data_IF_361333873092
#
_entry.id   IF_361333873092
#
_cell.length_a   1.000
_cell.length_b   1.000
_cell.length_c   1.000
_cell.angle_alpha   90.00
_cell.angle_beta   90.00
_cell.angle_gamma   90.00
#
_symmetry.space_group_name_H-M   'P 1'
#
loop_
_entity.id
_entity.type
_entity.pdbx_description
1 polymer ?
#
# COMPACT_ATOMS: atom_id res chain seq x y z
N UNK A 1 -1.53 5.63 -11.35
CA UNK A 1 -1.18 6.58 -9.98
C UNK A 1 0.00 6.10 -9.07
N UNK A 2 0.02 4.80 -8.96
CA UNK A 2 1.46 4.06 -8.12
C UNK A 2 2.71 3.59 -8.71
N UNK A 3 2.04 2.80 -10.16
CA UNK A 3 3.38 3.16 -10.81
C UNK A 3 3.45 4.41 -11.54
N UNK A 4 4.50 5.18 -11.56
CA UNK A 4 4.95 6.44 -11.37
C UNK A 4 5.68 6.48 -12.98
N UNK A 5 6.30 5.59 -13.09
CA UNK A 5 6.94 5.59 -14.34
C UNK A 5 6.65 4.65 -16.04
N UNK A 6 5.30 4.26 -15.43
CA UNK A 6 4.36 3.29 -16.24
C UNK A 6 5.40 1.91 -16.50
N UNK A 7 6.19 1.48 -15.91
CA UNK A 7 7.17 0.08 -16.56
C UNK A 7 6.10 -1.09 -16.05
N UNK A 8 5.07 -0.84 -15.39
CA UNK A 8 4.25 -2.23 -15.11
C UNK A 8 4.70 -2.92 -13.64
N UNK A 9 5.27 -2.76 -13.28
CA UNK A 9 5.85 -3.17 -12.07
C UNK A 9 6.14 -2.11 -10.86
N UNK A 10 5.90 -2.33 -9.64
CA UNK A 10 6.17 -1.26 -8.57
C UNK A 10 7.15 -1.21 -8.00
N UNK A 11 8.49 -0.74 -8.05
CA UNK A 11 9.59 -0.72 -7.72
C UNK A 11 9.68 -0.24 -6.26
N UNK A 12 10.69 -0.63 -5.63
CA UNK A 12 11.10 -0.35 -4.24
C UNK A 12 10.66 0.92 -3.65
N UNK A 13 11.14 1.69 -4.43
CA UNK A 13 11.07 3.26 -4.28
C UNK A 13 9.45 3.88 -4.26
N UNK A 14 9.49 3.44 -5.60
CA UNK A 14 7.60 3.67 -5.93
C UNK A 14 6.97 3.39 -4.80
N UNK A 15 6.85 1.60 -4.55
CA UNK A 15 6.16 1.43 -3.00
C UNK A 15 6.04 2.19 -1.48
N UNK A 16 7.69 2.51 -1.71
CA UNK A 16 8.08 3.14 -0.37
C UNK A 16 6.99 4.97 -0.46
N UNK A 17 6.45 5.46 -1.88
CA UNK A 17 6.15 6.82 -1.93
C UNK A 17 4.61 6.26 -1.98
N UNK A 18 3.62 4.98 -2.47
CA UNK A 18 2.72 4.84 -2.53
C UNK A 18 2.54 4.27 -0.86
N UNK A 19 3.05 3.62 -0.06
CA UNK A 19 2.72 3.44 1.33
C UNK A 19 2.89 4.47 2.31
N UNK A 20 4.36 5.66 1.50
CA UNK A 20 4.14 7.03 2.39
C UNK A 20 3.06 7.71 2.30
N UNK A 21 1.85 7.43 1.25
CA UNK A 21 1.16 8.66 0.88
C UNK A 21 -0.15 8.01 1.48
N UNK A 22 -0.28 6.73 1.14
CA UNK A 22 -1.29 5.83 1.99
C UNK A 22 -1.17 6.08 3.73
N UNK A 23 -0.53 5.89 3.87
CA UNK A 23 -0.36 5.80 5.80
C UNK A 23 -0.27 7.62 5.88
N UNK A 24 0.42 8.70 4.92
CA UNK A 24 -0.11 9.83 5.18
C UNK A 24 -1.19 10.57 4.98
N UNK A 25 -2.15 9.62 4.17
CA UNK A 25 -3.63 10.12 4.52
C UNK A 25 -4.33 9.31 5.25
N UNK A 26 -4.44 8.15 5.86
CA UNK A 26 -4.51 7.27 6.99
C UNK A 26 -4.23 7.96 7.91
N UNK A 27 -3.35 8.70 8.23
CA UNK A 27 -2.95 9.23 9.90
C UNK A 27 -3.69 10.62 9.70
N UNK A 28 -4.32 11.05 8.74
CA UNK A 28 -5.14 12.12 8.43
C UNK A 28 -6.24 11.88 9.01
N UNK A 29 -7.19 10.54 8.46
CA UNK A 29 -8.45 10.21 8.41
C UNK A 29 -8.55 9.16 9.43
N UNK A 30 -8.17 8.60 10.10
CA UNK A 30 -8.37 7.44 11.15
C UNK A 30 -6.66 7.71 12.20
N UNK A 31 -7.43 6.71 13.53
CA UNK A 31 -6.45 6.94 14.23
C UNK A 31 -5.37 5.82 14.35
N UNK A 32 -3.93 6.30 13.58
CA UNK A 32 -3.04 5.21 13.40
C UNK A 32 -2.88 4.28 14.43
N UNK A 33 -3.17 3.15 14.28
CA UNK A 33 -3.30 1.94 15.02
C UNK A 33 -1.70 1.92 15.48
N UNK A 34 -1.64 1.71 16.99
CA UNK A 34 -0.73 1.63 17.59
C UNK A 34 1.10 1.35 17.66
N UNK A 35 0.92 0.55 16.86
CA UNK A 35 1.50 -0.24 16.15
C UNK A 35 2.75 0.68 14.85
N UNK A 36 4.06 0.22 14.34
CA UNK A 36 4.66 1.16 13.68
C UNK A 36 4.08 1.42 12.48
N UNK A 37 4.30 2.36 11.62
CA UNK A 37 3.44 2.35 10.47
C UNK A 37 4.62 1.81 9.75
N UNK A 38 5.69 1.79 9.76
CA UNK A 38 7.10 1.45 8.94
C UNK A 38 7.17 0.17 9.22
N UNK A 39 6.61 -0.51 10.52
CA UNK A 39 7.13 -1.58 10.82
C UNK A 39 5.37 -2.94 9.73
N UNK A 40 4.43 -2.31 9.94
CA UNK A 40 3.23 -2.71 9.19
C UNK A 40 3.61 -2.37 7.63
N UNK A 41 4.15 -1.39 7.18
CA UNK A 41 4.41 -1.46 5.84
C UNK A 41 5.42 -2.50 5.47
N UNK A 42 6.35 -2.83 5.93
CA UNK A 42 7.08 -3.45 6.03
C UNK A 42 7.11 -5.25 5.40
N UNK A 43 6.22 -5.34 6.80
CA UNK A 43 6.00 -6.44 7.07
C UNK A 43 4.53 -7.01 5.93
N UNK A 44 3.69 -5.64 5.23
CA UNK A 44 3.19 -6.44 4.34
C UNK A 44 4.18 -7.10 3.24
N UNK A 45 4.72 -5.60 2.65
CA UNK A 45 5.65 -5.81 1.76
C UNK A 45 6.22 -6.87 1.67
N UNK A 46 6.84 -7.59 2.60
CA UNK A 46 7.68 -8.63 2.52
C UNK A 46 6.26 -9.75 2.66
N UNK A 47 5.20 -9.37 2.69
CA UNK A 47 4.14 -10.97 2.12
C UNK A 47 3.74 -11.24 0.88
N UNK A 48 3.95 -9.72 0.44
CA UNK A 48 3.10 -9.41 -0.59
C UNK A 48 4.53 -9.92 -1.85
N UNK A 49 5.61 -9.63 -1.39
CA UNK A 49 7.04 -9.40 -2.17
C UNK A 49 7.40 -11.41 -2.18
N UNK A 50 6.70 -11.64 -3.03
CA UNK A 50 6.87 -13.48 -2.87
C UNK A 50 8.13 -14.14 -3.63
N UNK A 51 8.76 -12.62 -4.41
CA UNK A 51 9.75 -13.58 -4.94
C UNK A 51 10.80 -12.60 -3.85
N UNK A 52 10.84 -11.99 -3.50
CA UNK A 52 11.82 -11.14 -2.67
C UNK A 52 12.76 -10.47 -3.28
N UNK A 53 12.43 -10.02 -4.96
CA UNK A 53 12.70 -9.38 -6.09
C UNK A 53 12.94 -7.55 -5.57
N UNK A 54 12.26 -6.98 -4.42
CA UNK A 54 12.22 -5.67 -3.88
C UNK A 54 11.33 -5.06 -5.11
N UNK A 55 10.42 -5.50 -5.93
CA UNK A 55 9.80 -4.94 -6.62
C UNK A 55 7.74 -5.35 -6.57
N UNK A 56 7.21 -4.87 -6.93
CA UNK A 56 5.90 -5.80 -6.88
C UNK A 56 5.22 -5.69 -8.14
N UNK A 57 5.03 -6.69 -8.36
CA UNK A 57 4.53 -6.69 -10.22
C UNK A 57 3.07 -6.83 -8.99
N UNK A 58 2.02 -6.69 -10.37
CA UNK A 58 0.96 -6.17 -10.45
C UNK A 58 -0.23 -7.02 -10.08
N UNK A 59 0.71 -8.49 -10.27
CA UNK A 59 0.01 -9.94 -9.88
C UNK A 59 0.47 -10.13 -8.45
N UNK A 60 1.59 -10.44 -7.97
CA UNK A 60 1.68 -10.30 -6.72
C UNK A 60 1.09 -9.11 -6.03
N UNK A 61 0.85 -7.72 -5.88
CA UNK A 61 0.32 -6.94 -5.56
C UNK A 61 -1.05 -7.36 -5.27
N UNK A 62 -1.94 -7.57 -6.58
CA UNK A 62 -3.19 -8.16 -6.36
C UNK A 62 -3.41 -9.33 -5.36
N UNK A 63 -2.39 -10.44 -5.79
CA UNK A 63 -2.70 -11.76 -4.87
C UNK A 63 -2.60 -10.95 -3.54
N UNK A 64 -1.59 -10.53 -2.95
CA UNK A 64 -1.08 -9.92 -1.29
C UNK A 64 -2.40 -9.37 -1.00
N UNK A 65 -2.87 -8.63 -1.73
CA UNK A 65 -4.08 -7.83 -1.57
C UNK A 65 -5.34 -8.57 -1.07
N UNK A 66 -5.48 -9.78 -2.28
CA UNK A 66 -6.43 -10.90 -1.49
C UNK A 66 -6.16 -11.56 -0.55
N UNK A 67 -5.07 -11.47 -0.17
CA UNK A 67 -4.90 -12.62 0.57
C UNK A 67 -4.72 -11.68 1.96
N UNK A 68 -4.29 -10.33 2.12
CA UNK A 68 -4.30 -9.75 3.39
C UNK A 68 -5.55 -9.28 3.40
N UNK A 69 -6.60 -9.53 4.43
CA UNK A 69 -8.08 -8.94 4.87
C UNK A 69 -7.46 -7.75 5.31
N UNK A 70 -6.42 -7.19 6.37
CA UNK A 70 -6.58 -5.71 7.03
C UNK A 70 -5.67 -4.92 5.51
N UNK A 71 -5.00 -5.60 4.78
CA UNK A 71 -4.18 -5.02 3.66
C UNK A 71 -5.31 -4.00 3.00
N UNK A 72 -6.74 -5.29 2.41
CA UNK A 72 -7.58 -4.90 1.42
C UNK A 72 -8.62 -4.05 2.53
N UNK A 73 -8.68 -3.82 3.49
CA UNK A 73 -9.36 -2.57 4.06
C UNK A 73 -8.81 -1.10 4.26
N UNK A 74 -7.22 -1.47 4.34
CA UNK A 74 -6.72 -0.31 4.51
C UNK A 74 -6.74 0.16 3.02
N UNK A 75 -6.56 -0.40 1.49
CA UNK A 75 -7.19 -0.26 0.56
C UNK A 75 -8.21 0.62 0.26
N UNK A 76 -9.32 0.02 0.95
CA UNK A 76 -10.89 0.76 0.59
C UNK A 76 -10.58 1.71 1.56
N UNK A 77 -10.14 1.85 2.34
CA UNK A 77 -9.96 3.27 3.04
C UNK A 77 -9.12 4.33 2.34
N UNK A 78 -8.42 4.45 1.98
CA UNK A 78 -7.65 4.77 1.44
C UNK A 78 -8.58 5.65 0.34
N UNK A 79 -9.11 4.37 -0.37
CA UNK A 79 -9.85 4.94 -1.21
C UNK A 79 -11.33 5.88 -1.31
N UNK A 80 -11.68 5.33 -0.20
CA UNK A 80 -12.59 6.07 0.42
C UNK A 80 -12.23 6.97 0.73
N UNK A 81 -11.33 7.87 1.48
CA UNK A 81 -10.43 9.23 1.77
C UNK A 81 -10.26 10.05 0.34
N UNK A 82 -9.78 9.53 -0.94
CA UNK A 82 -9.19 9.65 -1.80
C UNK A 82 -10.69 10.11 -2.80
N UNK A 83 -12.24 9.12 -2.53
CA UNK A 83 -13.46 9.49 -2.99
C UNK A 83 -13.81 10.92 -2.17
N UNK A 84 -14.32 10.51 -0.96
CA UNK A 84 -14.84 11.96 -0.16
C UNK A 84 -14.43 13.05 0.23
N UNK A 85 -12.85 13.13 -0.42
CA UNK A 85 -12.16 14.72 -0.61
C UNK A 85 -12.70 15.31 -2.34
N UNK A 86 -13.38 14.18 -2.72
CA UNK A 86 -13.78 15.26 -4.43
C UNK A 86 -15.04 15.69 -4.15
N UNK A 87 -16.38 15.45 -2.90
CA UNK A 87 -17.28 16.44 -3.22
C UNK A 87 -16.99 17.45 -2.22
#
# INVERSE_FOLDING_TARGET
>A
MYDIDNSGIIDRSEMENVMKSIYSMLAAVSEAPPDDPKKRANAIFSEIDINDDGGLSQEEFLKGCLKDDELMKLLEQLFNVLTTTME
#
